data_IF_862383030518
#
_entry.id   IF_862383030518
#
_cell.length_a   1.000
_cell.length_b   1.000
_cell.length_c   1.000
_cell.angle_alpha   90.00
_cell.angle_beta   90.00
_cell.angle_gamma   90.00
#
_symmetry.space_group_name_H-M   'P 1'
#
loop_
_entity.id
_entity.type
_entity.pdbx_description
1 polymer ?
#
# COMPACT_ATOMS: atom_id res chain seq x y z
N UNK A 1 24.61 27.78 28.40
CA UNK A 1 23.47 27.40 27.05
C UNK A 1 23.59 25.67 27.57
N UNK A 2 22.38 25.58 27.32
CA UNK A 2 21.78 24.00 27.66
C UNK A 2 22.22 23.33 26.16
N UNK A 3 23.21 21.95 26.71
CA UNK A 3 23.55 21.39 25.37
C UNK A 3 22.46 20.36 25.34
N UNK A 4 22.06 19.53 24.32
CA UNK A 4 21.17 18.89 23.90
C UNK A 4 22.24 17.78 23.86
N UNK A 5 22.01 16.55 24.71
CA UNK A 5 22.53 15.21 24.02
C UNK A 5 21.78 14.38 22.94
N UNK A 6 21.57 14.01 22.08
CA UNK A 6 20.80 13.48 20.92
C UNK A 6 20.49 11.96 21.88
N UNK A 7 19.59 11.49 22.26
CA UNK A 7 19.00 10.06 22.26
C UNK A 7 20.17 8.85 21.74
N UNK A 8 20.47 7.69 22.33
CA UNK A 8 20.80 7.09 21.21
C UNK A 8 19.21 6.00 20.40
N UNK A 9 19.88 5.48 19.32
CA UNK A 9 18.16 5.14 18.46
C UNK A 9 18.25 3.86 19.52
N UNK A 10 17.29 3.47 19.69
CA UNK A 10 17.10 1.94 20.02
C UNK A 10 16.72 1.04 18.30
N UNK A 11 16.80 0.04 19.25
CA UNK A 11 16.51 -1.06 17.81
C UNK A 11 15.03 -0.97 17.44
N UNK A 12 14.50 -0.86 16.80
CA UNK A 12 12.57 -0.72 16.22
C UNK A 12 12.33 -1.84 16.05
N UNK A 13 13.31 -2.93 16.14
CA UNK A 13 12.64 -4.46 15.36
C UNK A 13 13.25 -5.44 16.15
N UNK A 14 12.52 -6.57 16.47
CA UNK A 14 13.42 -7.46 16.89
C UNK A 14 13.60 -8.70 15.71
N UNK A 15 15.12 -9.18 16.14
CA UNK A 15 15.73 -9.70 14.62
C UNK A 15 16.23 -11.35 15.47
N UNK A 16 15.03 -12.00 15.65
CA UNK A 16 15.56 -13.49 16.43
C UNK A 16 14.92 -14.67 15.14
N UNK A 17 15.38 -15.63 14.75
CA UNK A 17 15.68 -16.61 14.08
C UNK A 17 15.65 -17.87 14.71
N UNK A 18 14.54 -18.93 14.78
CA UNK A 18 14.46 -19.61 15.11
C UNK A 18 15.38 -20.87 14.94
N UNK A 19 15.82 -21.76 15.83
CA UNK A 19 17.40 -22.39 15.76
C UNK A 19 17.08 -23.55 14.11
N UNK A 20 15.58 -24.00 14.51
CA UNK A 20 15.33 -24.95 13.34
C UNK A 20 14.63 -24.15 11.89
N UNK A 21 14.81 -23.02 11.88
CA UNK A 21 14.10 -22.16 10.56
C UNK A 21 15.49 -21.85 9.50
N UNK A 22 15.47 -22.00 8.26
CA UNK A 22 16.27 -21.00 7.41
C UNK A 22 16.10 -19.85 7.31
N UNK A 23 17.04 -18.93 7.71
CA UNK A 23 16.78 -17.68 8.21
C UNK A 23 16.78 -16.08 7.60
N UNK A 24 17.49 -15.86 7.60
CA UNK A 24 17.12 -14.52 6.70
C UNK A 24 17.78 -15.18 5.48
N UNK A 25 16.54 -14.48 4.35
CA UNK A 25 16.61 -15.06 2.56
C UNK A 25 18.49 -14.06 2.36
N UNK A 26 19.42 -15.04 2.01
CA UNK A 26 20.90 -14.81 1.49
C UNK A 26 19.97 -14.24 0.04
N UNK A 27 19.74 -13.38 -0.05
CA UNK A 27 19.31 -12.44 -1.29
C UNK A 27 20.78 -12.21 -2.20
N UNK A 28 20.69 -12.55 -3.29
CA UNK A 28 21.50 -12.41 -4.70
C UNK A 28 22.99 -11.75 -4.09
N UNK A 29 23.77 -13.06 -4.76
CA UNK A 29 24.89 -13.06 -4.31
C UNK A 29 25.78 -12.04 -4.89
N UNK A 30 25.17 -11.50 -6.58
CA UNK A 30 25.62 -10.56 -7.50
C UNK A 30 25.06 -9.42 -7.16
N UNK A 31 24.26 -9.38 -5.90
CA UNK A 31 24.05 -7.61 -6.20
C UNK A 31 24.87 -6.82 -5.40
N UNK A 32 24.79 -5.53 -5.87
CA UNK A 32 26.44 -4.60 -5.62
C UNK A 32 25.81 -3.92 -4.46
N UNK A 33 24.90 -3.95 -3.49
CA UNK A 33 24.02 -3.36 -2.46
C UNK A 33 25.47 -3.22 -0.98
N UNK A 34 25.00 -2.23 -0.60
CA UNK A 34 26.20 -2.03 0.57
C UNK A 34 25.62 -3.39 1.37
N UNK A 35 26.99 -3.61 2.40
CA UNK A 35 26.40 -5.26 3.40
C UNK A 35 25.54 -4.40 4.43
N UNK A 36 25.77 -3.09 4.72
CA UNK A 36 24.84 -2.50 5.68
C UNK A 36 23.47 -2.16 5.39
N UNK A 37 22.93 -2.09 4.48
CA UNK A 37 21.43 -2.11 4.16
C UNK A 37 21.21 -3.44 3.73
N UNK A 38 21.67 -4.48 2.92
CA UNK A 38 21.84 -5.98 2.75
C UNK A 38 20.83 -6.21 3.93
N UNK A 39 22.18 -6.17 5.39
CA UNK A 39 21.30 -6.95 6.92
C UNK A 39 19.96 -6.17 7.46
N UNK A 40 20.19 -4.71 6.73
CA UNK A 40 19.29 -3.99 7.76
C UNK A 40 17.76 -4.22 7.16
N UNK A 41 17.57 -4.50 5.84
CA UNK A 41 16.86 -4.87 5.19
C UNK A 41 15.98 -6.47 5.00
N UNK A 42 16.94 -7.15 5.25
CA UNK A 42 16.85 -8.41 5.11
C UNK A 42 15.70 -8.82 5.85
N UNK A 43 14.78 -9.82 6.00
CA UNK A 43 13.86 -9.97 6.74
C UNK A 43 13.66 -11.59 6.86
N UNK A 44 13.12 -12.12 8.53
CA UNK A 44 12.93 -13.43 8.85
C UNK A 44 11.94 -13.69 7.69
N UNK A 45 12.26 -15.06 7.11
CA UNK A 45 10.35 -15.28 6.54
C UNK A 45 9.13 -16.03 7.57
N UNK A 46 9.47 -15.77 8.64
CA UNK A 46 8.59 -15.57 9.85
C UNK A 46 7.93 -14.31 10.41
N UNK A 47 8.74 -13.14 9.89
CA UNK A 47 8.07 -12.17 10.13
C UNK A 47 6.73 -11.34 9.03
N UNK A 48 5.64 -12.03 9.44
CA UNK A 48 4.37 -12.30 8.79
C UNK A 48 4.27 -10.55 9.06
N UNK A 49 4.59 -9.83 9.66
CA UNK A 49 4.20 -8.12 10.08
C UNK A 49 4.74 -7.70 9.20
N UNK A 50 6.26 -7.54 8.91
CA UNK A 50 6.83 -6.79 8.15
C UNK A 50 6.88 -7.48 6.64
N UNK A 51 6.49 -8.28 6.06
CA UNK A 51 5.88 -9.02 5.14
C UNK A 51 4.50 -8.33 4.31
N UNK A 52 3.47 -8.40 5.11
CA UNK A 52 2.24 -7.39 5.32
C UNK A 52 2.60 -5.82 5.07
N UNK A 53 3.64 -5.25 6.29
CA UNK A 53 3.95 -4.08 5.60
C UNK A 53 4.51 -3.69 4.51
N UNK A 54 5.46 -4.26 3.59
CA UNK A 54 5.78 -4.44 2.04
C UNK A 54 4.80 -4.50 1.05
N UNK A 55 3.92 -5.77 1.56
CA UNK A 55 2.79 -5.63 0.52
C UNK A 55 1.74 -4.54 0.40
N UNK A 56 1.58 -4.14 1.78
CA UNK A 56 0.83 -3.18 1.64
C UNK A 56 1.52 -1.84 1.12
N UNK A 57 2.56 -1.73 1.00
CA UNK A 57 3.55 -0.76 0.67
C UNK A 57 3.74 -0.82 -1.12
N UNK A 58 3.91 -2.26 -1.70
CA UNK A 58 3.74 -2.37 -3.23
C UNK A 58 2.39 -2.28 -3.90
N UNK A 59 1.45 -2.84 -3.08
CA UNK A 59 0.14 -2.52 -3.21
C UNK A 59 -0.45 -1.10 -3.58
N UNK A 60 0.12 -0.08 -2.59
CA UNK A 60 -0.26 1.11 -3.05
C UNK A 60 0.55 1.94 -4.16
N UNK A 61 -0.50 1.41 -5.21
CA UNK A 61 -0.44 2.44 -6.21
C UNK A 61 -1.10 3.53 -6.56
N UNK A 62 -0.26 4.36 -5.67
CA UNK A 62 -0.80 5.64 -5.66
C UNK A 62 -0.47 6.52 -6.87
N UNK A 63 0.29 5.52 -8.20
CA UNK A 63 0.65 6.25 -8.99
C UNK A 63 -0.57 6.26 -10.31
N UNK A 64 -1.45 5.75 -10.12
CA UNK A 64 -2.68 5.48 -10.90
C UNK A 64 -4.31 5.77 -10.36
N UNK A 65 -3.95 7.77 -9.78
CA UNK A 65 -5.38 7.99 -9.57
C UNK A 65 -6.08 8.08 -10.46
N UNK A 66 -5.77 7.36 -11.95
CA UNK A 66 -6.98 7.85 -12.73
C UNK A 66 -8.21 7.10 -12.31
N UNK A 67 -9.26 7.67 -12.55
CA UNK A 67 -10.62 7.17 -12.62
C UNK A 67 -10.85 6.67 -13.76
N UNK A 68 -11.06 4.91 -13.56
CA UNK A 68 -11.12 4.16 -14.40
C UNK A 68 -12.32 4.30 -15.19
N UNK A 69 -12.29 4.63 -16.71
CA UNK A 69 -13.26 4.96 -17.48
C UNK A 69 -14.88 3.61 -17.72
N UNK A 70 -14.41 2.92 -16.83
CA UNK A 70 -15.38 1.54 -17.12
C UNK A 70 -15.84 1.44 -15.48
N UNK A 71 -15.64 2.69 -14.58
CA UNK A 71 -16.19 2.63 -13.62
C UNK A 71 -17.01 3.90 -13.50
N UNK A 72 -16.87 4.93 -14.57
CA UNK A 72 -17.87 5.49 -14.98
C UNK A 72 -18.78 5.48 -15.73
N UNK A 73 -18.55 4.38 -16.41
CA UNK A 73 -19.69 4.05 -17.35
C UNK A 73 -21.28 3.19 -16.77
N UNK A 74 -20.23 1.97 -16.00
CA UNK A 74 -20.97 1.18 -14.75
C UNK A 74 -21.84 1.97 -14.14
N UNK A 75 -20.91 2.94 -13.17
CA UNK A 75 -22.11 4.37 -12.32
C UNK A 75 -22.70 4.97 -13.15
N UNK A 76 -22.70 5.53 -14.46
CA UNK A 76 -24.05 5.61 -15.09
C UNK A 76 -24.91 5.17 -15.72
N UNK A 77 -24.70 4.12 -15.94
CA UNK A 77 -25.67 2.89 -16.20
C UNK A 77 -26.79 2.41 -15.20
N UNK A 78 -26.15 2.51 -13.98
CA UNK A 78 -26.81 2.15 -12.86
C UNK A 78 -27.95 3.22 -12.30
N UNK A 79 -27.23 4.31 -12.21
CA UNK A 79 -27.91 5.69 -11.89
C UNK A 79 -29.32 5.44 -12.97
N UNK A 80 -28.98 5.20 -14.98
CA UNK A 80 -30.18 5.08 -15.38
C UNK A 80 -31.31 4.28 -14.53
N UNK A 81 -30.71 3.10 -14.68
CA UNK A 81 -31.92 2.21 -13.93
C UNK A 81 -32.59 2.45 -13.21
N UNK A 82 -32.14 2.75 -12.13
CA UNK A 82 -32.59 3.56 -10.82
C UNK A 82 -33.60 4.91 -10.96
N UNK A 83 -33.28 5.14 -11.82
CA UNK A 83 -34.18 7.11 -12.08
C UNK A 83 -35.33 6.07 -13.03
N UNK A 84 -35.15 5.04 -13.62
CA UNK A 84 -35.83 4.45 -14.20
C UNK A 84 -36.95 3.23 -13.99
N UNK A 85 -36.23 2.85 -12.72
CA UNK A 85 -37.33 1.98 -11.75
C UNK A 85 -38.46 2.49 -11.00
N UNK A 86 -38.15 4.19 -10.44
CA UNK A 86 -38.45 5.40 -9.97
C UNK A 86 -39.57 6.09 -10.76
N UNK A 87 -39.83 6.01 -11.83
CA UNK A 87 -40.54 6.74 -12.75
C UNK A 87 -39.86 8.57 -12.81
N UNK A 88 -38.41 8.31 -12.65
CA UNK A 88 -38.22 10.28 -12.32
C UNK A 88 -38.53 10.66 -13.44
N UNK A 89 -39.17 11.88 -13.61
CA UNK A 89 -39.15 12.51 -14.82
C UNK A 89 -37.99 13.71 -14.81
N UNK A 90 -36.68 13.46 -15.92
CA UNK A 90 -35.42 13.92 -16.53
C UNK A 90 -36.06 15.30 -16.93
N UNK A 91 -37.38 15.59 -16.85
CA UNK A 91 -37.51 17.22 -17.68
C UNK A 91 -37.50 18.50 -16.71
N UNK A 92 -37.46 17.87 -15.30
CA UNK A 92 -37.02 19.01 -14.40
C UNK A 92 -36.27 19.75 -14.45
N UNK A 93 -35.15 19.21 -15.37
CA UNK A 93 -34.09 19.71 -15.65
C UNK A 93 -34.00 20.91 -16.60
N UNK A 94 -35.02 20.62 -17.80
CA UNK A 94 -35.00 21.57 -18.81
C UNK A 94 -35.60 22.80 -18.28
N UNK A 95 -34.84 24.04 -18.37
CA UNK A 95 -35.17 25.04 -17.76
C UNK A 95 -36.39 25.62 -18.73
N UNK A 96 -37.48 26.00 -18.25
CA UNK A 96 -38.62 26.94 -18.69
C UNK A 96 -38.24 28.11 -19.39
N UNK A 97 -38.04 28.32 -20.15
CA UNK A 97 -38.07 30.02 -20.78
C UNK A 97 -39.45 30.51 -20.54
#
# INVERSE_FOLDING_TARGET
MKLSIPKRKTNRRYNYTPRYYKGKSEGNIYDFENRITKYRDARNAIDFGSQWSEDRKSSRNRGNREINRRVIYVAIVLIFIFLYLIDFDLSIFTARQ
#
